data_IF_134216460240
#
_entry.id   IF_134216460240
#
_cell.length_a   1.000
_cell.length_b   1.000
_cell.length_c   1.000
_cell.angle_alpha   90.00
_cell.angle_beta   90.00
_cell.angle_gamma   90.00
#
_symmetry.space_group_name_H-M   'P 1'
#
loop_
_entity.id
_entity.type
_entity.pdbx_description
1 polymer ?
#
# COMPACT_ATOMS: atom_id res chain seq x y z
N UNK A 1 -15.94 14.24 -18.55
CA UNK A 1 -14.42 13.31 -19.30
C UNK A 1 -14.41 12.38 -18.15
N UNK A 2 -14.19 11.47 -17.11
CA UNK A 2 -13.93 10.78 -15.82
C UNK A 2 -15.26 9.79 -16.15
N UNK A 3 -16.56 10.10 -16.42
CA UNK A 3 -17.57 9.47 -16.68
C UNK A 3 -17.36 8.62 -18.04
N UNK A 4 -16.87 8.87 -19.10
CA UNK A 4 -16.74 8.10 -20.53
C UNK A 4 -15.77 7.04 -19.92
N UNK A 5 -14.62 7.62 -19.43
CA UNK A 5 -13.32 6.34 -19.20
C UNK A 5 -14.08 5.50 -18.18
N UNK A 6 -14.94 5.64 -17.30
CA UNK A 6 -15.88 4.44 -16.47
C UNK A 6 -17.10 3.59 -17.72
N UNK A 7 -17.42 4.49 -18.42
CA UNK A 7 -18.25 3.81 -19.40
C UNK A 7 -17.51 2.69 -20.32
N UNK A 8 -16.49 3.30 -20.90
CA UNK A 8 -15.62 2.27 -21.98
C UNK A 8 -15.13 0.79 -21.06
N UNK A 9 -15.18 0.94 -19.58
CA UNK A 9 -15.13 -0.28 -19.17
C UNK A 9 -16.09 -1.51 -19.40
N UNK A 10 -17.53 -0.64 -19.79
CA UNK A 10 -18.40 -1.73 -19.33
C UNK A 10 -19.23 -1.86 -21.19
N UNK A 11 -18.18 -1.42 -22.13
CA UNK A 11 -18.46 -1.63 -23.62
C UNK A 11 -17.45 -2.81 -23.90
N UNK A 12 -18.55 -3.89 -24.80
CA UNK A 12 -17.54 -4.89 -24.67
C UNK A 12 -16.62 -4.90 -25.11
N UNK A 13 -15.30 -5.47 -25.02
CA UNK A 13 -14.22 -5.84 -25.42
C UNK A 13 -14.48 -5.80 -27.31
N UNK A 14 -14.14 -4.85 -27.94
CA UNK A 14 -13.83 -5.61 -29.31
C UNK A 14 -12.46 -6.10 -29.66
N UNK A 15 -11.65 -6.50 -28.92
CA UNK A 15 -10.75 -7.35 -29.26
C UNK A 15 -11.09 -8.83 -29.16
N UNK A 16 -10.94 -9.85 -29.96
CA UNK A 16 -11.46 -11.35 -30.61
C UNK A 16 -10.94 -12.29 -28.74
N UNK A 17 -12.14 -12.82 -28.24
CA UNK A 17 -12.05 -13.24 -26.92
C UNK A 17 -10.69 -14.87 -27.70
N UNK A 18 -9.87 -15.12 -27.08
CA UNK A 18 -9.16 -16.16 -27.53
C UNK A 18 -9.45 -16.52 -26.04
N UNK A 19 -10.18 -18.14 -26.68
CA UNK A 19 -10.36 -19.45 -25.95
C UNK A 19 -9.48 -19.93 -25.01
N UNK A 20 -9.70 -19.78 -23.81
CA UNK A 20 -8.43 -20.03 -22.97
C UNK A 20 -8.57 -22.16 -22.57
N UNK A 21 -7.31 -22.51 -22.12
CA UNK A 21 -7.30 -24.09 -22.46
C UNK A 21 -8.79 -24.67 -21.22
N UNK A 22 -8.87 -23.99 -20.53
CA UNK A 22 -10.23 -24.26 -19.80
C UNK A 22 -11.27 -24.01 -20.41
N UNK A 23 -11.99 -23.10 -21.45
CA UNK A 23 -12.90 -22.49 -21.95
C UNK A 23 -13.61 -21.64 -21.52
N UNK A 24 -13.19 -21.02 -20.51
CA UNK A 24 -13.02 -19.66 -19.87
C UNK A 24 -12.62 -18.51 -20.92
N UNK A 25 -13.67 -17.64 -21.69
CA UNK A 25 -13.48 -16.61 -22.50
C UNK A 25 -12.16 -15.82 -22.03
N UNK A 26 -11.57 -15.78 -22.26
CA UNK A 26 -10.08 -15.08 -21.41
C UNK A 26 -10.63 -13.54 -22.12
N UNK A 27 -11.00 -12.81 -21.73
CA UNK A 27 -10.82 -11.14 -21.85
C UNK A 27 -9.72 -10.34 -21.36
N UNK A 28 -8.31 -10.17 -21.93
CA UNK A 28 -7.60 -9.75 -21.50
C UNK A 28 -7.97 -8.11 -20.02
N UNK A 29 -7.23 -8.30 -19.60
CA UNK A 29 -7.44 -7.45 -17.89
C UNK A 29 -6.98 -6.27 -18.95
N UNK A 30 -7.93 -5.18 -18.91
CA UNK A 30 -7.71 -3.81 -19.11
C UNK A 30 -7.03 -2.94 -18.08
N UNK A 31 -5.65 -2.01 -18.52
CA UNK A 31 -4.50 -1.90 -17.24
C UNK A 31 -4.65 -0.31 -18.09
N UNK A 32 -4.27 0.84 -16.89
CA UNK A 32 -4.42 2.15 -17.70
C UNK A 32 -3.18 2.03 -18.18
N UNK A 33 -3.30 3.07 -19.17
CA UNK A 33 -2.13 3.66 -20.15
C UNK A 33 -1.13 4.41 -19.67
N UNK A 34 -0.79 5.04 -18.22
CA UNK A 34 0.01 5.18 -17.78
C UNK A 34 0.17 5.28 -16.22
N UNK A 35 -0.17 4.00 -15.51
CA UNK A 35 0.15 4.00 -14.36
C UNK A 35 0.89 4.31 -13.35
N UNK A 36 -0.25 5.85 -12.33
CA UNK A 36 0.66 6.31 -11.51
C UNK A 36 1.89 5.63 -10.00
N UNK A 37 2.73 5.83 -10.03
CA UNK A 37 3.46 5.71 -8.69
C UNK A 37 2.87 5.36 -7.49
N UNK A 38 2.21 4.89 -6.95
CA UNK A 38 1.73 4.80 -5.21
C UNK A 38 2.96 3.91 -4.75
N UNK A 39 2.80 4.96 -3.15
CA UNK A 39 3.16 4.42 -1.86
C UNK A 39 2.44 4.38 -0.93
N UNK A 40 2.29 4.66 0.08
CA UNK A 40 1.57 3.70 1.41
C UNK A 40 2.96 4.92 2.59
N UNK A 41 2.60 5.75 3.21
CA UNK A 41 3.35 6.56 4.10
C UNK A 41 3.80 5.58 5.56
N UNK A 42 2.38 5.19 6.02
CA UNK A 42 2.81 4.16 7.15
C UNK A 42 3.54 2.70 7.22
N UNK A 43 3.34 2.45 5.75
CA UNK A 43 4.43 1.46 5.33
C UNK A 43 5.96 1.72 4.78
N UNK A 44 5.77 2.82 4.58
CA UNK A 44 7.37 3.42 4.12
C UNK A 44 8.14 4.01 5.62
N UNK A 45 7.31 4.79 6.52
CA UNK A 45 7.49 5.62 7.34
C UNK A 45 8.45 4.14 8.33
N UNK A 46 7.70 2.65 8.26
CA UNK A 46 7.97 1.70 9.38
C UNK A 46 9.32 1.23 8.71
N UNK A 47 9.24 1.14 7.27
CA UNK A 47 10.55 -0.17 6.24
C UNK A 47 11.47 0.86 6.03
N UNK A 48 11.53 2.36 5.86
CA UNK A 48 12.61 3.32 5.50
C UNK A 48 13.12 4.08 7.13
N UNK A 49 12.28 4.00 7.82
CA UNK A 49 13.15 5.68 9.09
C UNK A 49 13.02 4.39 10.08
N UNK A 50 12.26 3.64 11.05
CA UNK A 50 11.70 2.81 12.49
C UNK A 50 12.64 1.40 11.90
N UNK A 51 12.43 1.04 11.04
CA UNK A 51 13.30 -0.26 11.34
C UNK A 51 15.12 -0.11 11.02
N UNK A 52 15.59 0.48 10.29
CA UNK A 52 16.45 1.03 9.74
C UNK A 52 17.05 1.42 11.05
N UNK A 53 16.63 2.78 11.86
CA UNK A 53 17.12 3.35 12.93
C UNK A 53 17.32 2.18 14.44
N UNK A 54 16.10 1.24 14.27
CA UNK A 54 15.82 0.32 15.33
C UNK A 54 17.14 -0.76 15.33
N UNK A 55 17.50 -0.94 13.63
CA UNK A 55 18.58 -1.70 13.77
C UNK A 55 19.84 -1.03 14.07
N UNK A 56 20.18 -0.34 13.89
CA UNK A 56 21.19 0.80 14.45
C UNK A 56 21.19 0.64 15.60
N UNK A 57 20.80 -0.04 16.30
CA UNK A 57 20.82 -0.61 17.98
C UNK A 57 21.65 -2.39 18.11
N UNK A 58 21.15 -2.82 16.93
CA UNK A 58 21.53 -4.41 16.78
C UNK A 58 23.00 -4.60 17.00
N UNK A 59 23.82 -5.32 17.47
CA UNK A 59 24.99 -5.91 17.11
C UNK A 59 25.49 -6.25 15.45
N UNK A 60 24.27 -6.61 14.86
CA UNK A 60 24.41 -7.03 13.44
C UNK A 60 23.70 -6.14 12.58
N UNK A 61 23.31 -4.92 12.91
CA UNK A 61 22.29 -3.96 12.67
C UNK A 61 23.03 -3.36 11.40
N UNK A 62 22.06 -2.06 10.77
CA UNK A 62 22.65 -1.89 9.57
C UNK A 62 23.66 -0.74 9.97
N UNK A 63 24.47 -0.32 8.75
CA UNK A 63 25.32 1.09 8.63
C UNK A 63 24.81 2.41 9.04
N UNK A 64 25.31 3.52 9.61
CA UNK A 64 24.68 4.54 9.22
C UNK A 64 24.64 4.95 7.96
N UNK A 65 25.28 4.44 7.13
CA UNK A 65 24.97 4.72 5.44
C UNK A 65 23.94 4.51 4.84
N UNK A 66 23.95 3.10 5.51
CA UNK A 66 22.31 2.24 4.62
C UNK A 66 21.30 2.73 5.46
N UNK A 67 21.36 3.34 6.37
CA UNK A 67 20.30 4.43 7.27
C UNK A 67 19.80 4.89 6.09
N UNK A 68 21.51 6.21 6.02
CA UNK A 68 20.86 7.03 5.18
C UNK A 68 20.50 7.10 3.58
N UNK A 69 20.90 5.88 3.25
CA UNK A 69 20.07 5.43 1.91
C UNK A 69 18.65 4.95 1.96
N UNK A 70 18.35 4.33 2.74
CA UNK A 70 16.62 3.97 3.21
C UNK A 70 15.88 5.54 3.38
N UNK A 71 16.93 6.50 4.22
CA UNK A 71 16.15 7.54 4.42
C UNK A 71 15.72 8.68 3.17
N UNK A 72 16.63 8.44 2.37
CA UNK A 72 17.04 8.69 1.10
C UNK A 72 15.61 7.84 0.30
N UNK A 73 15.35 6.74 0.12
CA UNK A 73 14.72 5.98 -0.38
C UNK A 73 13.08 6.41 -0.13
N UNK A 74 12.83 7.06 1.21
CA UNK A 74 11.82 7.28 1.94
C UNK A 74 11.10 9.04 1.64
N UNK A 75 12.91 9.81 1.48
CA UNK A 75 11.98 10.87 0.94
C UNK A 75 11.79 11.42 -0.78
N UNK A 76 12.53 9.84 -1.61
CA UNK A 76 12.09 9.95 -3.05
C UNK A 76 10.37 9.69 -2.68
N UNK A 77 10.22 8.69 -2.54
CA UNK A 77 8.51 8.46 -2.02
C UNK A 77 7.69 9.24 -1.97
N UNK A 78 7.84 9.76 -1.03
CA UNK A 78 7.32 10.96 0.01
C UNK A 78 7.09 12.37 -1.28
N UNK A 79 8.72 12.49 -2.02
CA UNK A 79 7.93 13.60 -2.52
C UNK A 79 7.64 13.23 -4.53
N UNK A 80 7.69 12.38 -4.70
CA UNK A 80 8.10 11.84 -6.20
C UNK A 80 6.45 10.95 -6.69
N UNK A 81 6.40 10.05 -5.53
CA UNK A 81 4.75 9.15 -5.95
C UNK A 81 2.89 10.02 -5.11
N UNK A 82 2.74 9.46 -5.26
CA UNK A 82 0.79 9.65 -4.57
C UNK A 82 1.05 8.75 -3.39
N UNK A 83 0.85 9.17 -2.55
CA UNK A 83 0.02 8.40 -0.98
C UNK A 83 -1.59 7.75 -1.54
N UNK A 84 -1.24 6.36 -1.17
CA UNK A 84 -2.88 5.82 -1.94
C UNK A 84 -3.82 6.31 -0.73
N UNK A 85 -3.62 6.51 0.46
CA UNK A 85 -4.75 6.72 1.09
C UNK A 85 -5.41 8.27 1.39
N UNK A 86 -4.03 9.31 1.41
CA UNK A 86 -3.62 10.45 1.54
C UNK A 86 -4.29 11.18 0.27
N UNK A 87 -5.06 11.92 0.39
CA UNK A 87 -5.37 12.97 -0.62
C UNK A 87 -5.85 14.44 -0.50
N UNK A 88 -5.09 15.52 -0.73
CA UNK A 88 -5.49 16.93 -0.09
C UNK A 88 -7.16 17.33 -0.22
N UNK A 89 -8.03 16.76 -1.05
CA UNK A 89 -9.31 17.16 -1.20
C UNK A 89 -10.21 15.93 -0.41
N UNK A 90 -9.73 15.01 0.28
CA UNK A 90 -9.93 13.61 0.76
C UNK A 90 -8.91 13.37 1.76
N UNK A 91 -8.80 13.95 2.72
CA UNK A 91 -8.02 13.82 3.90
C UNK A 91 -8.35 13.10 4.79
N UNK A 92 -9.97 12.83 4.79
CA UNK A 92 -10.56 11.81 6.02
C UNK A 92 -10.27 10.67 6.03
N UNK A 93 -10.02 9.78 4.94
CA UNK A 93 -9.31 8.43 5.31
C UNK A 93 -8.18 7.94 5.70
N UNK A 94 -6.99 9.49 5.73
CA UNK A 94 -5.84 8.77 5.91
C UNK A 94 -5.69 9.35 7.79
N UNK A 95 -6.94 10.10 7.82
CA UNK A 95 -7.04 10.75 9.07
C UNK A 95 -7.68 9.76 10.08
N UNK A 96 -8.91 8.75 9.92
CA UNK A 96 -9.56 7.68 10.11
C UNK A 96 -8.27 6.84 10.28
N UNK A 97 -8.08 6.16 9.31
CA UNK A 97 -6.98 5.04 9.55
C UNK A 97 -5.52 4.89 10.63
N UNK A 98 -5.12 6.16 10.73
CA UNK A 98 -3.91 6.58 11.09
C UNK A 98 -4.50 7.06 12.61
N UNK A 99 -5.10 8.11 12.83
CA UNK A 99 -5.74 8.33 14.27
C UNK A 99 -6.65 7.81 15.09
N UNK A 100 -7.72 6.62 14.26
CA UNK A 100 -8.50 6.21 15.00
C UNK A 100 -8.53 4.76 14.61
N UNK A 101 -8.64 4.08 13.46
CA UNK A 101 -8.48 2.70 13.02
C UNK A 101 -7.06 1.81 13.40
N UNK A 102 -6.29 1.96 13.16
CA UNK A 102 -4.90 1.73 13.87
C UNK A 102 -4.46 1.26 15.61
N UNK A 103 -5.03 2.51 15.91
CA UNK A 103 -4.65 3.12 17.58
C UNK A 103 -6.28 1.93 18.39
N UNK A 104 -7.23 2.05 17.79
CA UNK A 104 -8.00 1.09 18.06
C UNK A 104 -7.69 -0.13 18.09
N UNK A 105 -7.28 -0.87 16.96
CA UNK A 105 -6.74 -2.06 16.24
C UNK A 105 -6.13 -2.63 17.34
N UNK A 106 -4.64 -1.96 17.83
CA UNK A 106 -3.76 -1.94 18.39
C UNK A 106 -4.02 -2.00 19.85
N UNK A 107 -4.95 -1.06 20.49
CA UNK A 107 -5.85 -1.42 21.84
C UNK A 107 -6.11 -2.93 21.80
N UNK A 108 -7.12 -2.87 20.96
CA UNK A 108 -7.83 -4.20 20.91
C UNK A 108 -7.08 -5.31 21.22
N UNK A 109 -5.78 -5.75 20.51
CA UNK A 109 -5.01 -6.55 20.13
C UNK A 109 -4.21 -6.83 21.51
N UNK A 110 -3.90 -6.07 22.66
CA UNK A 110 -3.70 -5.77 23.58
C UNK A 110 -4.43 -6.22 24.68
N UNK A 111 -6.10 -6.14 24.80
CA UNK A 111 -6.53 -6.26 25.29
C UNK A 111 -7.29 -7.92 25.39
N UNK A 112 -7.12 -8.41 23.78
CA UNK A 112 -7.69 -9.90 23.70
C UNK A 112 -6.62 -10.78 23.61
N UNK A 113 -5.20 -10.02 24.31
CA UNK A 113 -4.10 -10.97 23.85
C UNK A 113 -3.96 -11.48 22.39
N UNK A 114 -4.19 -11.03 21.49
CA UNK A 114 -4.18 -11.74 20.01
C UNK A 114 -2.97 -11.08 19.67
N UNK A 115 -1.98 -12.29 19.46
CA UNK A 115 -0.89 -12.10 18.55
C UNK A 115 -0.89 -12.24 17.09
N UNK A 116 -0.19 -11.19 16.60
CA UNK A 116 -0.18 -11.10 15.20
C UNK A 116 1.48 -11.12 14.65
N UNK A 117 1.78 -11.43 13.44
CA UNK A 117 2.64 -11.57 12.69
C UNK A 117 3.19 -10.43 11.65
N UNK A 118 1.93 -10.36 10.89
CA UNK A 118 1.72 -9.54 9.47
C UNK A 118 0.01 -8.94 9.18
N UNK A 119 0.60 -7.76 8.39
CA UNK A 119 -0.57 -6.67 8.50
C UNK A 119 -0.77 -6.86 7.05
N UNK A 120 -1.67 -6.87 6.05
CA UNK A 120 -1.74 -5.77 4.90
C UNK A 120 -2.44 -4.40 4.62
N UNK A 121 -0.99 -4.00 4.06
CA UNK A 121 -1.44 -1.99 4.46
C UNK A 121 -2.79 -2.18 3.48
N UNK A 122 -2.98 -2.46 2.48
CA UNK A 122 -4.14 -1.82 1.62
C UNK A 122 -5.68 -2.78 1.58
N UNK A 123 -5.52 -3.72 2.63
CA UNK A 123 -6.62 -4.19 3.07
C UNK A 123 -6.80 -3.88 4.57
N UNK A 124 -5.81 -3.46 5.33
CA UNK A 124 -5.89 -3.12 6.80
C UNK A 124 -5.93 -4.51 7.60
N UNK A 125 -6.24 -5.62 7.05
CA UNK A 125 -6.60 -6.86 7.60
C UNK A 125 -4.75 -7.57 8.45
N UNK A 126 -5.54 -7.93 9.68
CA UNK A 126 -4.06 -8.50 10.26
C UNK A 126 -4.23 -10.38 10.55
N UNK A 127 -3.22 -10.57 10.45
CA UNK A 127 -3.05 -12.20 10.25
C UNK A 127 -2.21 -12.35 11.63
N UNK A 128 -2.98 -13.48 12.30
CA UNK A 128 -2.77 -13.67 13.86
C UNK A 128 -1.21 -14.91 13.42
N UNK A 129 -0.55 -14.88 14.89
CA UNK A 129 0.18 -16.36 14.73
C UNK A 129 -0.37 -17.41 15.54
#
# INVERSE_FOLDING_TARGET
>A
MIEKGYMSLLEEPTTTSKEGANGASHTPPVYPHNPGKYYWIGHDLTTFVILPVLSLFKVHGNSFVEAFEHFGTFLEHLFLWRDGTYEIWDPLPAWWLYHVYWPFQFAKSLVTDFKWSRINVSTTKMFGC
#
